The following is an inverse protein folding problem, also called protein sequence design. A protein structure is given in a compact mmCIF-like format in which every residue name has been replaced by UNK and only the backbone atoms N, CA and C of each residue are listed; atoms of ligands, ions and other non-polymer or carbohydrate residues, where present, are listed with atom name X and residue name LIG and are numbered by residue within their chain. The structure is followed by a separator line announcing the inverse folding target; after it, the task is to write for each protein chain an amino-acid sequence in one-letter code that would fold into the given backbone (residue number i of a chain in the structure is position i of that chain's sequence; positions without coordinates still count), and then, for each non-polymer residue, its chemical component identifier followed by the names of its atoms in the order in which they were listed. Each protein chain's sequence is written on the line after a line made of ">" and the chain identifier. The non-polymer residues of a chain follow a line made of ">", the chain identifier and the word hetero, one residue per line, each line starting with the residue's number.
data_IF_796610794117
#
_entry.id   IF_796610794117
#
_cell.length_a   1.000
_cell.length_b   1.000
_cell.length_c   1.000
_cell.angle_alpha   90.00
_cell.angle_beta   90.00
_cell.angle_gamma   90.00
#
_symmetry.space_group_name_H-M   'P 1'
#
loop_
_entity.id
_entity.type
_entity.pdbx_description
1 polymer ?
#
# COMPACT_ATOMS: atom_id res chain seq x y z
N UNK A 1 40.13 83.38 8.33
CA UNK A 1 39.43 83.71 7.08
C UNK A 1 38.12 83.30 8.00
N UNK A 2 36.65 84.35 8.21
CA UNK A 2 35.18 83.59 8.12
C UNK A 2 34.36 84.54 6.81
N UNK A 3 33.35 84.26 6.08
CA UNK A 3 32.30 83.87 6.81
C UNK A 3 31.64 82.52 6.39
N UNK A 4 30.71 81.94 6.97
CA UNK A 4 29.23 82.35 7.31
C UNK A 4 28.02 82.10 6.09
N UNK A 5 27.21 81.18 6.47
CA UNK A 5 26.24 81.67 6.55
C UNK A 5 25.22 80.14 6.81
N UNK A 6 24.16 80.34 7.16
CA UNK A 6 22.77 79.67 7.43
C UNK A 6 21.66 80.01 7.36
N UNK A 7 19.99 79.78 7.57
CA UNK A 7 19.92 78.54 7.05
C UNK A 7 19.00 78.52 5.69
N UNK A 8 17.50 78.94 5.70
CA UNK A 8 16.26 78.43 6.35
C UNK A 8 15.63 77.62 5.84
N UNK A 9 14.56 76.31 6.29
CA UNK A 9 13.38 75.91 6.48
C UNK A 9 12.79 75.31 5.29
N UNK A 10 11.90 74.44 5.32
CA UNK A 10 10.37 74.16 5.55
C UNK A 10 9.92 72.93 5.91
N UNK A 11 8.55 73.17 6.65
CA UNK A 11 8.26 72.06 7.46
C UNK A 11 7.16 71.24 6.49
N UNK A 12 7.16 70.31 6.65
CA UNK A 12 6.24 69.07 6.33
C UNK A 12 5.90 68.33 7.16
N UNK A 13 4.29 68.70 7.94
CA UNK A 13 3.71 67.65 8.51
C UNK A 13 3.33 66.13 7.61
N UNK A 14 3.27 65.36 7.90
CA UNK A 14 2.65 63.86 7.15
C UNK A 14 1.65 63.23 8.12
N UNK A 15 0.56 63.00 7.88
CA UNK A 15 -0.81 62.49 8.49
C UNK A 15 -0.51 61.41 8.60
N UNK A 16 -1.15 60.33 9.99
CA UNK A 16 -2.17 59.63 9.96
C UNK A 16 -2.17 58.58 8.61
N UNK A 17 -1.45 57.36 8.29
CA UNK A 17 -1.45 56.14 7.91
C UNK A 17 -2.76 55.31 8.19
N UNK A 18 -3.67 54.62 7.92
CA UNK A 18 -4.40 54.46 8.67
C UNK A 18 -4.05 52.52 8.78
N UNK A 19 -4.06 51.65 9.59
CA UNK A 19 -4.12 50.53 9.98
C UNK A 19 -4.98 49.28 9.49
N UNK A 20 -5.15 49.06 7.78
CA UNK A 20 -5.77 48.39 7.23
C UNK A 20 -5.80 47.15 8.16
N UNK A 21 -6.44 46.99 8.97
CA UNK A 21 -7.05 45.42 9.61
C UNK A 21 -7.92 44.35 8.77
N UNK A 22 -7.44 44.06 7.60
CA UNK A 22 -7.89 43.27 6.66
C UNK A 22 -8.66 41.99 7.32
N UNK A 23 -9.54 42.22 8.04
CA UNK A 23 -9.93 41.32 8.82
C UNK A 23 -9.87 39.63 8.01
N UNK A 24 -9.12 39.28 8.03
CA UNK A 24 -8.81 37.26 8.01
C UNK A 24 -10.50 36.53 8.26
N UNK A 25 -11.58 37.13 7.46
CA UNK A 25 -12.53 36.16 7.82
C UNK A 25 -12.24 34.71 7.84
N UNK A 26 -11.61 33.96 8.98
CA UNK A 26 -11.82 32.41 9.74
C UNK A 26 -12.94 31.85 8.46
N UNK A 27 -13.07 31.44 7.47
CA UNK A 27 -14.11 30.52 6.98
C UNK A 27 -13.75 29.42 8.35
N UNK A 28 -15.39 29.62 8.83
CA UNK A 28 -15.85 28.79 9.65
C UNK A 28 -15.83 27.24 9.48
N UNK A 29 -14.77 26.57 10.40
CA UNK A 29 -14.14 25.42 10.57
C UNK A 29 -15.61 24.51 10.04
N UNK A 30 -15.71 23.91 9.01
CA UNK A 30 -17.08 23.04 8.84
C UNK A 30 -17.17 21.83 10.09
N UNK A 31 -18.22 22.01 10.49
CA UNK A 31 -18.19 20.64 11.64
C UNK A 31 -17.26 19.44 11.21
N UNK A 32 -17.02 18.84 12.41
CA UNK A 32 -16.29 17.39 12.10
C UNK A 32 -17.29 16.90 11.57
N UNK A 33 -16.45 16.14 10.05
CA UNK A 33 -17.67 15.03 9.29
C UNK A 33 -17.97 13.74 10.65
N UNK A 34 -19.09 13.77 11.18
CA UNK A 34 -19.47 12.33 11.87
C UNK A 34 -18.97 10.84 11.13
N UNK A 35 -17.97 10.66 11.52
CA UNK A 35 -17.07 9.49 11.44
C UNK A 35 -18.20 8.33 11.64
N UNK A 36 -18.35 7.90 10.39
CA UNK A 36 -19.10 6.72 9.99
C UNK A 36 -18.85 5.61 11.22
N UNK A 37 -20.01 4.51 11.50
CA UNK A 37 -19.02 3.28 12.01
C UNK A 37 -18.83 2.06 11.41
N UNK A 38 -18.48 2.19 10.13
CA UNK A 38 -17.43 1.84 9.47
C UNK A 38 -16.42 2.27 9.45
N UNK A 39 -15.94 3.85 9.24
CA UNK A 39 -14.95 4.49 9.39
C UNK A 39 -13.80 4.42 10.72
N UNK A 40 -14.93 4.16 11.94
CA UNK A 40 -14.34 3.79 13.51
C UNK A 40 -13.77 2.64 13.07
N UNK A 41 -14.58 1.52 13.26
CA UNK A 41 -13.72 -0.42 12.72
C UNK A 41 -12.88 0.16 12.31
N UNK A 42 -12.90 0.80 11.07
CA UNK A 42 -11.39 0.42 10.23
C UNK A 42 -10.07 0.87 10.88
N UNK A 43 -10.57 2.43 11.79
CA UNK A 43 -9.65 3.52 11.94
C UNK A 43 -8.83 2.33 13.49
N UNK A 44 -9.99 1.63 14.35
CA UNK A 44 -9.83 1.14 15.08
C UNK A 44 -8.52 -0.29 15.47
N UNK A 45 -9.26 -0.77 13.69
CA UNK A 45 -8.26 -2.31 12.95
C UNK A 45 -6.87 -1.51 12.79
N UNK A 46 -6.66 -0.38 12.15
CA UNK A 46 -5.54 0.29 11.40
C UNK A 46 -4.90 0.65 12.91
N UNK A 47 -5.33 1.29 13.78
CA UNK A 47 -4.79 1.67 15.16
C UNK A 47 -3.98 0.24 15.88
N UNK A 48 -4.85 -0.79 16.35
CA UNK A 48 -4.15 -2.51 16.31
C UNK A 48 -2.86 -2.53 15.44
N UNK A 49 -2.93 -2.48 14.20
CA UNK A 49 -2.07 -2.96 13.30
C UNK A 49 -0.78 -1.95 13.48
N UNK A 50 -1.00 -0.95 13.53
CA UNK A 50 0.01 -0.31 13.79
C UNK A 50 0.81 -0.14 15.48
N UNK A 51 -0.22 -0.50 16.68
CA UNK A 51 0.32 -1.05 17.25
C UNK A 51 1.42 -1.97 17.55
N UNK A 52 0.76 -3.35 16.93
CA UNK A 52 1.69 -4.23 16.73
C UNK A 52 2.29 -4.13 15.83
N UNK A 53 2.65 -4.03 14.68
CA UNK A 53 3.31 -3.72 13.67
C UNK A 53 4.81 -2.73 13.43
N UNK A 54 4.05 -1.42 14.47
CA UNK A 54 4.39 -0.38 14.28
C UNK A 54 4.49 0.47 12.95
N UNK A 55 5.77 1.02 12.67
CA UNK A 55 5.16 2.11 11.50
C UNK A 55 6.40 1.58 10.25
N UNK A 56 6.18 0.13 9.93
CA UNK A 56 6.71 -0.25 8.77
C UNK A 56 5.40 -0.29 7.72
N UNK A 57 5.53 0.29 6.54
CA UNK A 57 5.09 -0.33 5.15
C UNK A 57 5.65 -1.59 4.51
N UNK A 58 4.72 -1.92 3.64
CA UNK A 58 4.96 -3.03 3.29
C UNK A 58 5.16 -3.24 2.04
N UNK A 59 5.59 -4.68 1.18
CA UNK A 59 5.57 -4.71 -0.02
C UNK A 59 4.09 -5.88 -0.15
N UNK A 60 3.19 -5.19 -1.18
CA UNK A 60 1.68 -6.42 -1.30
C UNK A 60 1.94 -6.95 -2.63
N UNK A 61 2.10 -8.14 -2.70
CA UNK A 61 2.12 -9.10 -4.03
C UNK A 61 1.01 -9.73 -4.44
N UNK A 62 0.44 -9.63 -5.65
CA UNK A 62 -0.85 -10.11 -5.88
C UNK A 62 -0.57 -11.22 -7.44
N UNK A 63 -1.10 -12.09 -7.25
CA UNK A 63 -1.05 -12.99 -8.16
C UNK A 63 -2.70 -13.73 -8.45
N UNK A 64 -2.61 -14.60 -9.70
CA UNK A 64 -3.56 -15.91 -9.22
C UNK A 64 -3.00 -17.42 -9.69
N UNK A 65 -3.55 -18.09 -9.23
CA UNK A 65 -3.01 -19.53 -9.90
C UNK A 65 -3.39 -19.65 -11.26
N UNK A 66 -2.35 -20.72 -11.49
CA UNK A 66 -2.31 -20.89 -12.71
C UNK A 66 -3.19 -21.22 -14.06
N UNK A 67 -3.49 -20.47 -14.74
CA UNK A 67 -4.66 -20.83 -15.84
C UNK A 67 -5.70 -19.98 -15.24
N UNK A 68 -5.56 -19.13 -14.38
CA UNK A 68 -6.72 -18.35 -13.52
C UNK A 68 -7.03 -17.12 -14.06
N UNK A 69 -7.93 -16.53 -14.36
CA UNK A 69 -8.31 -14.93 -14.37
C UNK A 69 -9.16 -14.51 -13.71
N UNK A 70 -8.75 -13.05 -12.91
CA UNK A 70 -10.09 -12.22 -12.06
C UNK A 70 -10.24 -11.18 -12.67
N UNK A 71 -11.40 -10.63 -13.28
CA UNK A 71 -11.54 -9.04 -13.29
C UNK A 71 -12.20 -8.49 -12.66
N UNK A 72 -11.74 -7.11 -12.72
CA UNK A 72 -11.97 -5.79 -12.07
C UNK A 72 -11.83 -5.98 -10.79
N UNK A 73 -10.70 -6.68 -10.23
CA UNK A 73 -10.41 -7.39 -8.92
C UNK A 73 -9.84 -5.90 -8.10
N UNK A 74 -10.11 -5.73 -6.76
CA UNK A 74 -10.55 -4.37 -5.85
C UNK A 74 -10.11 -5.31 -4.52
N UNK A 75 -9.02 -4.74 -3.41
CA UNK A 75 -8.66 -5.16 -2.25
C UNK A 75 -8.48 -3.60 -1.09
N UNK A 76 -9.58 -3.78 0.04
CA UNK A 76 -9.62 -3.06 1.14
C UNK A 76 -9.19 -3.43 2.11
N UNK A 77 -8.63 -2.76 2.85
CA UNK A 77 -8.58 -2.98 4.30
C UNK A 77 -10.37 -3.16 4.70
N UNK A 78 -10.67 -4.17 5.60
CA UNK A 78 -12.06 -4.76 5.50
C UNK A 78 -13.43 -3.56 5.36
N UNK A 79 -13.22 -2.49 5.90
CA UNK A 79 -14.13 -1.16 6.23
C UNK A 79 -13.19 0.24 5.46
N UNK A 80 -12.56 0.21 5.09
CA UNK A 80 -11.32 1.40 4.59
C UNK A 80 -12.24 1.77 2.95
N UNK A 81 -12.66 2.85 2.91
CA UNK A 81 -13.56 3.55 1.77
C UNK A 81 -12.59 3.48 0.69
N UNK A 82 -11.22 3.42 0.75
CA UNK A 82 -10.32 2.97 -0.89
C UNK A 82 -9.53 2.14 -0.93
N UNK A 83 -9.46 1.28 -1.85
CA UNK A 83 -8.78 0.31 -2.14
C UNK A 83 -7.23 0.02 -2.06
N UNK A 84 -6.36 -0.38 -1.16
CA UNK A 84 -5.30 -0.74 -1.08
C UNK A 84 -4.56 -0.97 -2.25
N UNK A 85 -5.16 -2.02 -3.44
CA UNK A 85 -5.67 -2.55 -4.48
C UNK A 85 -6.31 -2.76 -5.59
N UNK A 86 -5.95 -2.57 -6.97
CA UNK A 86 -6.95 -2.23 -8.11
C UNK A 86 -6.20 -2.62 -9.32
N UNK A 87 -6.97 -3.81 -10.12
CA UNK A 87 -6.71 -4.67 -11.34
C UNK A 87 -7.65 -4.60 -12.37
N UNK A 88 -7.37 -4.43 -13.82
CA UNK A 88 -8.47 -4.82 -14.49
C UNK A 88 -8.78 -6.37 -14.91
N UNK A 89 -7.55 -6.94 -14.93
CA UNK A 89 -7.57 -8.35 -14.91
C UNK A 89 -6.38 -8.52 -14.33
N UNK A 90 -6.23 -10.22 -13.19
CA UNK A 90 -5.59 -10.77 -12.49
C UNK A 90 -5.01 -11.92 -12.98
N UNK A 91 -3.78 -12.34 -13.00
CA UNK A 91 -3.68 -13.76 -13.60
C UNK A 91 -2.46 -14.10 -12.68
N UNK A 92 -1.84 -15.13 -12.93
CA UNK A 92 -0.54 -15.32 -12.57
C UNK A 92 0.72 -14.25 -13.75
N UNK A 93 0.48 -13.91 -14.97
CA UNK A 93 1.13 -13.50 -16.23
C UNK A 93 1.22 -12.04 -15.66
N UNK A 94 0.19 -11.57 -15.38
CA UNK A 94 0.04 -10.41 -14.46
C UNK A 94 0.06 -9.68 -13.12
N UNK A 95 1.12 -10.75 -12.11
CA UNK A 95 1.35 -10.17 -11.02
C UNK A 95 1.71 -8.99 -10.66
N UNK A 96 1.13 -8.33 -9.64
CA UNK A 96 1.79 -6.94 -9.67
C UNK A 96 2.77 -7.11 -7.85
N UNK A 97 3.64 -6.54 -7.79
CA UNK A 97 4.17 -6.20 -6.51
C UNK A 97 4.22 -4.54 -6.08
N UNK A 98 3.85 -3.85 -5.26
CA UNK A 98 3.89 -2.55 -5.01
C UNK A 98 4.45 -2.46 -3.52
N UNK A 99 5.03 -1.45 -3.16
CA UNK A 99 5.65 -1.06 -1.73
C UNK A 99 4.62 -0.03 -1.39
N UNK A 100 3.85 -0.11 -0.40
CA UNK A 100 2.81 0.35 0.04
C UNK A 100 3.65 1.00 1.49
N UNK A 101 3.20 2.33 1.65
CA UNK A 101 3.86 3.69 3.13
C UNK A 101 2.10 3.23 3.95
N UNK A 102 1.72 2.09 4.40
CA UNK A 102 0.57 2.08 5.00
C UNK A 102 0.88 0.58 6.09
N UNK A 103 0.03 0.93 7.53
CA UNK A 103 0.06 -0.04 8.08
C UNK A 103 -0.59 -1.61 7.16
N UNK A 104 0.21 -2.46 8.02
CA UNK A 104 -0.44 -3.56 8.09
C UNK A 104 -2.34 -3.85 8.04
N UNK A 105 -2.76 -4.34 7.23
CA UNK A 105 -4.21 -4.57 7.13
C UNK A 105 -4.36 -5.93 8.11
N UNK A 106 -5.44 -5.54 9.40
CA UNK A 106 -5.66 -6.68 9.96
C UNK A 106 -6.38 -7.68 9.36
N UNK A 107 -7.67 -7.29 8.68
CA UNK A 107 -8.32 -7.77 7.41
C UNK A 107 -8.33 -7.28 5.98
N UNK A 108 -8.37 -7.98 5.07
CA UNK A 108 -8.40 -7.64 3.53
C UNK A 108 -9.75 -8.30 3.44
N UNK A 109 -10.41 -7.05 2.56
CA UNK A 109 -11.99 -7.37 1.72
C UNK A 109 -11.45 -7.63 0.53
N UNK A 110 -11.61 -8.32 -0.54
CA UNK A 110 -11.35 -8.87 -2.29
C UNK A 110 -12.53 -8.73 -2.43
N UNK A 111 -12.50 -8.29 -3.50
CA UNK A 111 -13.55 -8.57 -4.71
C UNK A 111 -13.42 -8.62 -5.88
N UNK A 112 -13.91 -9.11 -6.64
CA UNK A 112 -13.96 -9.27 -7.93
C UNK A 112 -15.29 -9.43 -8.88
N UNK A 113 -15.52 -9.07 -10.10
CA UNK A 113 -16.41 -9.10 -11.13
C UNK A 113 -16.52 -10.36 -11.87
N UNK A 114 -17.39 -10.03 -12.82
CA UNK A 114 -17.69 -10.89 -14.42
C UNK A 114 -17.10 -9.47 -15.78
N UNK A 115 -17.08 -8.51 -15.16
CA UNK A 115 -16.65 -7.62 -16.67
C UNK A 115 -15.27 -6.74 -15.81
N UNK A 116 -14.67 -6.07 -16.56
CA UNK A 116 -13.78 -5.00 -15.99
C UNK A 116 -13.89 -3.24 -16.72
N UNK A 117 -15.15 -3.61 -17.47
CA UNK A 117 -15.63 -1.95 -18.25
C UNK A 117 -16.09 -1.19 -17.14
N UNK A 118 -16.39 -0.04 -17.51
CA UNK A 118 -16.83 1.00 -16.37
C UNK A 118 -17.79 1.57 -16.86
N UNK A 119 -18.75 1.66 -16.40
CA UNK A 119 -19.96 2.72 -16.91
C UNK A 119 -19.75 4.08 -15.64
N UNK A 120 -20.49 4.49 -17.18
CA UNK A 120 -20.43 6.03 -16.45
C UNK A 120 -21.70 6.26 -15.97
N UNK A 121 -21.43 7.34 -14.70
CA UNK A 121 -22.26 7.88 -13.78
C UNK A 121 -23.32 8.69 -14.52
N UNK A 122 -24.37 8.69 -14.18
CA UNK A 122 -25.50 9.81 -14.78
C UNK A 122 -25.04 11.14 -14.36
N UNK A 123 -23.96 11.58 -13.64
CA UNK A 123 -23.15 12.89 -13.70
C UNK A 123 -22.28 13.12 -14.92
N UNK A 124 -22.52 11.93 -15.71
CA UNK A 124 -21.06 11.82 -16.79
C UNK A 124 -19.39 12.18 -16.05
N UNK A 125 -19.57 12.74 -15.02
CA UNK A 125 -18.08 13.45 -14.85
C UNK A 125 -17.14 12.28 -13.97
N UNK A 126 -17.93 11.25 -13.36
CA UNK A 126 -17.25 9.96 -12.60
C UNK A 126 -18.01 8.69 -13.06
N UNK A 127 -16.85 7.57 -13.02
CA UNK A 127 -17.19 6.05 -13.77
C UNK A 127 -17.25 5.42 -12.42
N UNK A 128 -18.20 4.37 -12.65
CA UNK A 128 -18.05 3.07 -11.51
C UNK A 128 -18.11 2.10 -12.46
N UNK A 129 -17.09 1.14 -11.59
CA UNK A 129 -17.11 -0.77 -12.60
C UNK A 129 -18.04 -1.10 -13.10
N UNK A 130 -18.21 -1.46 -14.08
CA UNK A 130 -19.36 -2.25 -14.64
C UNK A 130 -19.82 -3.22 -13.99
N UNK A 131 -20.10 -4.80 -14.24
CA UNK A 131 -20.45 -5.84 -13.60
C UNK A 131 -20.81 -6.31 -12.63
N UNK A 132 -21.58 -6.85 -12.28
CA UNK A 132 -21.87 -8.33 -10.99
C UNK A 132 -20.62 -8.49 -10.06
N UNK A 133 -20.49 -8.28 -8.88
CA UNK A 133 -19.62 -9.05 -7.97
C UNK A 133 -20.11 -10.22 -7.89
N UNK A 134 -19.00 -11.52 -8.24
CA UNK A 134 -19.47 -12.92 -8.45
C UNK A 134 -18.22 -13.27 -7.42
N UNK A 135 -17.58 -12.79 -6.58
CA UNK A 135 -16.47 -12.67 -5.30
C UNK A 135 -16.38 -11.42 -4.84
N UNK A 136 -16.79 -12.00 -3.08
CA UNK A 136 -16.96 -10.78 -2.18
C UNK A 136 -16.34 -11.75 -1.30
N UNK A 137 -14.61 -11.55 -0.46
CA UNK A 137 -14.50 -12.35 0.40
C UNK A 137 -13.52 -11.78 1.68
N UNK A 138 -13.78 -11.66 2.73
CA UNK A 138 -12.74 -11.08 3.59
C UNK A 138 -11.89 -12.16 4.40
N UNK A 139 -10.39 -11.86 4.09
CA UNK A 139 -9.13 -12.79 4.63
C UNK A 139 -8.59 -12.19 5.80
N UNK A 140 -8.20 -12.62 7.13
CA UNK A 140 -7.61 -12.55 8.18
C UNK A 140 -5.54 -12.56 7.60
N UNK A 141 -5.34 -10.93 7.80
CA UNK A 141 -3.90 -10.81 7.54
C UNK A 141 -2.93 -10.65 8.56
N UNK A 142 -3.29 -9.23 9.46
CA UNK A 142 -2.35 -9.23 10.63
C UNK A 142 -2.11 -9.93 11.66
N UNK A 143 -3.47 -10.18 12.11
CA UNK A 143 -3.77 -11.51 13.02
C UNK A 143 -2.82 -13.01 12.77
N UNK A 144 -3.20 -13.08 11.55
CA UNK A 144 -1.65 -14.68 11.14
C UNK A 144 -0.51 -14.11 10.84
N UNK A 145 0.01 -13.19 10.62
CA UNK A 145 1.52 -13.42 10.78
C UNK A 145 2.18 -13.09 12.52
N UNK A 146 3.11 -14.29 12.34
CA UNK A 146 3.78 -14.46 13.37
C UNK A 146 4.51 -13.66 14.63
N UNK A 147 4.03 -12.87 15.50
CA UNK A 147 5.21 -12.24 15.96
C UNK A 147 6.31 -12.55 16.06
N UNK A 148 7.18 -13.67 16.27
CA UNK A 148 8.61 -13.85 15.79
C UNK A 148 9.02 -13.06 14.39
N UNK A 149 8.13 -12.93 13.81
CA UNK A 149 8.79 -12.36 12.56
C UNK A 149 8.81 -11.07 12.50
N UNK A 150 8.18 -10.37 13.54
CA UNK A 150 7.65 -9.14 13.62
C UNK A 150 8.83 -8.47 14.36
N UNK A 151 9.53 -9.29 15.41
CA UNK A 151 10.66 -8.93 16.68
C UNK A 151 12.00 -9.59 15.12
N UNK A 152 12.03 -10.09 14.47
CA UNK A 152 12.78 -9.63 13.61
C UNK A 152 13.06 -8.93 12.85
N UNK A 153 12.23 -7.78 12.07
CA UNK A 153 12.15 -7.29 11.34
C UNK A 153 12.42 -6.13 12.19
N UNK A 154 11.87 -5.92 13.43
CA UNK A 154 12.47 -4.88 14.67
C UNK A 154 14.04 -5.24 14.87
N UNK A 155 13.74 -6.42 14.93
CA UNK A 155 15.58 -6.15 15.03
C UNK A 155 17.12 -6.21 13.84
N UNK A 156 16.15 -6.06 12.61
CA UNK A 156 16.82 -5.94 11.55
C UNK A 156 15.92 -4.98 10.66
N UNK A 157 15.71 -3.77 10.49
CA UNK A 157 14.62 -3.02 9.53
C UNK A 157 15.02 -3.23 8.50
N UNK A 158 16.03 -3.37 7.60
CA UNK A 158 16.75 -3.68 6.17
C UNK A 158 16.04 -5.10 5.34
N UNK A 159 14.94 -5.67 6.12
CA UNK A 159 13.86 -6.61 6.09
C UNK A 159 12.80 -5.77 5.11
N UNK A 160 12.01 -5.76 4.08
CA UNK A 160 10.50 -5.67 3.37
C UNK A 160 9.64 -6.53 4.07
N UNK A 161 9.07 -6.37 5.05
CA UNK A 161 7.76 -7.22 5.29
C UNK A 161 6.54 -7.24 3.28
N UNK A 162 6.66 -8.90 3.17
CA UNK A 162 5.82 -8.83 2.15
C UNK A 162 4.19 -9.80 2.40
N UNK A 163 3.52 -8.89 1.62
CA UNK A 163 1.64 -9.48 1.89
C UNK A 163 1.64 -10.08 0.89
N UNK A 164 1.35 -11.36 0.54
CA UNK A 164 0.87 -12.22 -0.49
C UNK A 164 -0.25 -12.71 -0.96
N UNK A 165 -0.49 -12.07 -1.99
CA UNK A 165 -1.73 -12.73 -1.93
C UNK A 165 -2.27 -13.68 -3.77
N UNK A 166 -2.62 -14.80 -3.78
CA UNK A 166 -2.66 -15.69 -4.64
C UNK A 166 -4.13 -16.09 -4.89
N UNK A 167 -5.06 -15.51 -6.03
CA UNK A 167 -6.37 -15.60 -5.91
C UNK A 167 -6.71 -17.07 -6.82
N UNK A 168 -7.77 -17.70 -6.34
CA UNK A 168 -8.34 -19.06 -6.91
C UNK A 168 -10.02 -19.26 -6.58
N UNK A 169 -10.34 -19.86 -7.62
CA UNK A 169 -11.50 -20.47 -7.88
C UNK A 169 -11.97 -20.99 -6.51
N UNK A 170 -11.61 -21.17 -5.33
CA UNK A 170 -11.46 -21.72 -4.33
C UNK A 170 -11.44 -21.03 -2.98
N UNK A 171 -11.69 -19.61 -3.53
CA UNK A 171 -10.85 -17.74 -2.60
C UNK A 171 -9.38 -18.22 -2.72
N UNK A 172 -9.21 -16.84 -2.32
CA UNK A 172 -7.82 -16.15 -2.36
C UNK A 172 -6.51 -17.12 -1.20
N UNK A 173 -5.74 -17.20 -1.35
CA UNK A 173 -4.81 -17.98 -0.69
C UNK A 173 -3.88 -16.90 -0.32
N UNK A 174 -3.45 -16.36 1.04
CA UNK A 174 -2.72 -15.37 1.74
C UNK A 174 -1.40 -16.14 2.17
N UNK A 175 -0.43 -15.68 1.59
CA UNK A 175 0.85 -16.13 2.96
C UNK A 175 1.71 -14.70 2.29
N UNK A 176 2.81 -14.64 3.45
CA UNK A 176 3.97 -14.07 3.74
C UNK A 176 5.20 -14.13 3.44
N UNK A 177 6.71 -13.48 3.33
CA UNK A 177 7.84 -13.49 3.80
C UNK A 177 8.74 -12.37 3.97
N UNK A 178 9.48 -12.38 4.37
CA UNK A 178 10.36 -11.20 4.43
C UNK A 178 11.85 -11.27 3.69
N UNK A 179 11.40 -10.14 2.63
CA UNK A 179 13.30 -10.36 1.63
C UNK A 179 13.88 -8.99 2.34
N UNK A 180 14.85 -9.54 2.36
CA UNK A 180 16.45 -8.66 2.44
C UNK A 180 17.36 -8.97 1.57
N UNK A 181 17.99 -7.81 1.27
CA UNK A 181 19.32 -7.90 0.34
C UNK A 181 20.34 -7.45 0.99
N UNK A 182 21.22 -8.81 1.55
CA UNK A 182 22.44 -8.66 2.12
C UNK A 182 23.83 -8.31 1.42
N UNK A 183 24.36 -7.30 1.63
CA UNK A 183 25.31 -6.85 1.08
C UNK A 183 25.04 -5.64 0.30
N UNK A 184 23.56 -5.48 -0.15
CA UNK A 184 23.54 -4.16 -1.06
C UNK A 184 23.46 -3.10 -0.92
N UNK A 185 24.73 -2.25 -1.23
CA UNK A 185 24.29 -0.98 -0.97
C UNK A 185 24.46 0.19 -2.47
N UNK A 186 23.17 0.92 -2.12
CA UNK A 186 22.74 1.92 -3.03
C UNK A 186 23.85 2.44 -3.85
N UNK A 187 24.91 2.84 -3.03
CA UNK A 187 26.12 3.71 -3.60
C UNK A 187 26.96 3.05 -4.19
N UNK A 188 27.29 1.80 -4.07
CA UNK A 188 28.14 0.83 -4.74
C UNK A 188 27.47 0.56 -6.39
N UNK A 189 28.99 0.60 -7.19
CA UNK A 189 28.59 0.72 -8.63
C UNK A 189 29.81 -0.23 -9.02
N UNK A 190 29.39 -1.30 -10.02
CA UNK A 190 29.97 -1.95 -10.93
C UNK A 190 30.73 -1.16 -11.86
N UNK A 191 32.13 -1.74 -12.91
CA UNK A 191 32.41 -1.62 -13.51
C UNK A 191 31.73 -0.44 -14.96
N UNK A 192 30.56 -0.71 -15.25
CA UNK A 192 29.74 0.32 -16.49
C UNK A 192 29.09 1.79 -15.72
N UNK A 193 29.37 1.83 -13.84
CA UNK A 193 28.60 2.65 -13.30
C UNK A 193 27.00 2.40 -12.82
N UNK A 194 26.90 1.42 -13.12
CA UNK A 194 25.62 0.64 -12.34
C UNK A 194 25.34 -0.09 -11.35
N UNK A 195 24.63 0.26 -10.39
CA UNK A 195 24.02 -0.58 -9.13
C UNK A 195 24.28 -1.93 -9.00
N UNK A 196 25.53 -1.89 -8.30
CA UNK A 196 25.42 -3.60 -8.35
C UNK A 196 24.77 -4.17 -7.68
N UNK A 197 24.31 -5.12 -8.64
CA UNK A 197 22.95 -6.28 -8.70
C UNK A 197 23.12 -7.15 -7.17
N UNK A 198 22.28 -7.28 -6.08
CA UNK A 198 22.17 -8.23 -5.28
C UNK A 198 20.75 -8.79 -4.67
N UNK A 199 21.04 -9.75 -4.95
CA UNK A 199 19.31 -10.96 -5.05
C UNK A 199 19.17 -10.97 -3.95
N UNK A 200 17.44 -10.93 -4.10
CA UNK A 200 16.87 -11.15 -3.15
C UNK A 200 17.02 -12.15 -1.91
N UNK A 201 17.27 -12.35 -0.46
CA UNK A 201 17.09 -13.63 0.20
C UNK A 201 15.67 -13.64 0.90
N UNK A 202 14.67 -14.53 0.62
CA UNK A 202 13.77 -14.47 1.50
C UNK A 202 13.37 -15.92 2.70
N UNK A 203 13.16 -14.94 3.64
CA UNK A 203 13.02 -15.92 5.19
C UNK A 203 11.89 -15.65 5.73
N UNK A 204 11.34 -16.52 6.61
CA UNK A 204 9.78 -16.63 7.37
C UNK A 204 9.01 -16.76 6.52
N UNK A 205 9.10 -17.27 5.56
CA UNK A 205 7.91 -17.71 4.47
C UNK A 205 6.52 -18.83 4.64
N UNK A 206 5.42 -17.95 4.99
CA UNK A 206 4.33 -18.88 5.91
C UNK A 206 3.28 -18.49 4.95
N UNK A 207 1.80 -19.06 5.57
CA UNK A 207 0.68 -18.76 5.54
C UNK A 207 -0.20 -20.21 4.36
N UNK A 208 -1.15 -19.91 3.52
CA UNK A 208 -1.39 -21.14 2.81
C UNK A 208 -0.45 -21.41 1.40
N UNK A 209 -0.06 -20.30 1.09
CA UNK A 209 1.22 -20.56 0.22
C UNK A 209 2.42 -20.21 0.26
N UNK A 210 3.52 -20.63 -0.80
CA UNK A 210 4.82 -20.45 -0.94
C UNK A 210 5.27 -20.02 -2.28
N UNK A 211 5.64 -19.34 -2.90
CA UNK A 211 6.02 -19.07 -4.32
C UNK A 211 7.24 -20.16 -4.27
N UNK A 212 7.18 -20.89 -5.96
CA UNK A 212 8.62 -21.32 -6.10
C UNK A 212 9.67 -20.68 -6.71
N UNK A 213 10.68 -20.87 -6.34
CA UNK A 213 11.65 -20.07 -6.61
C UNK A 213 12.22 -20.65 -8.06
N UNK A 214 12.16 -19.34 -9.06
CA UNK A 214 12.16 -19.84 -10.78
C UNK A 214 13.98 -19.11 -10.43
N UNK A 215 14.57 -19.63 -11.45
CA UNK A 215 15.87 -19.07 -11.85
C UNK A 215 16.45 -19.48 -13.55
N UNK A 216 16.20 -18.22 -14.19
CA UNK A 216 16.58 -18.78 -15.51
C UNK A 216 15.57 -19.23 -16.22
N UNK A 217 14.33 -19.34 -15.87
CA UNK A 217 13.23 -19.54 -16.41
C UNK A 217 12.40 -21.30 -15.62
N UNK A 218 13.88 -21.71 -15.07
CA UNK A 218 13.64 -23.38 -14.24
C UNK A 218 13.52 -23.48 -12.76
N UNK A 219 12.10 -24.08 -12.14
CA UNK A 219 12.03 -24.12 -10.99
C UNK A 219 13.62 -24.64 -10.58
N UNK A 220 14.13 -23.67 -9.24
CA UNK A 220 14.97 -24.48 -8.78
C UNK A 220 14.79 -25.12 -6.78
N UNK A 221 13.53 -24.57 -6.68
CA UNK A 221 13.07 -25.06 -5.58
C UNK A 221 11.04 -24.96 -6.20
N UNK A 222 10.66 -25.96 -5.73
CA UNK A 222 8.74 -25.70 -5.70
C UNK A 222 8.24 -25.01 -4.89
N UNK A 223 7.60 -24.54 -5.47
CA UNK A 223 6.39 -23.66 -4.24
C UNK A 223 5.83 -24.95 -4.08
N UNK A 224 4.28 -24.13 -3.04
CA UNK A 224 3.52 -24.77 -2.73
C UNK A 224 2.02 -24.35 -2.17
N UNK A 225 1.02 -24.46 -2.09
CA UNK A 225 -0.33 -23.99 -1.70
C UNK A 225 -1.23 -25.19 -0.79
N UNK A 226 -2.07 -24.97 0.06
CA UNK A 226 -2.89 -25.49 0.78
C UNK A 226 -4.35 -25.58 -0.53
N UNK A 227 -4.49 -26.36 -0.57
CA UNK A 227 -5.95 -26.80 -1.60
C UNK A 227 -7.36 -26.36 -0.59
N UNK A 228 -7.46 -25.26 -0.86
CA UNK A 228 -8.90 -25.29 0.23
C UNK A 228 -10.13 -26.16 0.15
N UNK A 229 -10.41 -26.64 -0.43
CA UNK A 229 -11.33 -28.01 -0.42
C UNK A 229 -10.95 -29.00 0.69
N UNK A 230 -9.90 -29.21 0.37
CA UNK A 230 -8.88 -30.57 1.30
C UNK A 230 -8.14 -30.35 2.31
N UNK A 231 -7.48 -29.28 2.37
CA UNK A 231 -6.77 -28.98 3.25
C UNK A 231 -5.29 -29.28 2.78
N UNK A 232 -5.03 -30.40 1.82
CA UNK A 232 -4.22 -31.30 1.59
C UNK A 232 -2.97 -29.55 1.25
N UNK A 233 -1.63 -29.71 1.28
CA UNK A 233 -0.70 -29.38 0.65
C UNK A 233 -0.10 -29.71 -0.42
N UNK A 234 -0.40 -28.93 -1.55
CA UNK A 234 0.03 -29.22 -3.71
C UNK A 234 1.07 -28.74 -4.06
N UNK A 235 2.41 -29.14 -4.05
CA UNK A 235 3.68 -28.62 -5.10
C UNK A 235 3.26 -28.08 -6.15
N UNK A 236 4.12 -26.84 -6.53
CA UNK A 236 3.90 -26.27 -7.61
C UNK A 236 5.29 -25.65 -7.99
N UNK A 237 5.09 -25.43 -9.79
CA UNK A 237 6.39 -25.12 -10.31
C UNK A 237 6.60 -22.84 -10.43
N UNK A 238 5.46 -22.68 -9.78
CA UNK A 238 5.10 -21.17 -9.62
C UNK A 238 4.72 -20.34 -8.52
#
# INVERSE_FOLDING_TARGET
>A
MTPSHKPPSRRTFLMFGAVFLAGCRAAALAPPQKVTPEEARYLESRQRMVERFGRPGFELVVDAMAGQEFLAVEFYAEHAKHSLYRKSGQSLKTQTKMALSQPVPERVRIIWRDSNEYVLNPDRVTSRRAGNIIGDETIEVGTRIPQELIDDLTRDPRGTLRLKFRMSNQGTLFGWDIERRPGFDPKKRDQWGEAVYVGPVHSFAGGDFREAKIFNGKPVRKGWYIDRRTGVRIETDY
#
